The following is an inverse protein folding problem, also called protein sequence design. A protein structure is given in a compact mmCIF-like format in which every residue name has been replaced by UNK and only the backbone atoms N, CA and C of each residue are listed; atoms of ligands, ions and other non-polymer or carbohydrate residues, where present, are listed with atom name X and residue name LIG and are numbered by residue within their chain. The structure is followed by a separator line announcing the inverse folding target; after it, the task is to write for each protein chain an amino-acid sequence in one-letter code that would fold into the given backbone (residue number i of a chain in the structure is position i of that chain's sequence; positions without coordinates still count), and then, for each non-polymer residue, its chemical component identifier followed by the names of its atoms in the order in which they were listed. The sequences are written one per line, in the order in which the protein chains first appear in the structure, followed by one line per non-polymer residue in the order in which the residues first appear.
data_IF_662951259545
#
_entry.id   IF_662951259545
#
_cell.length_a   1.000
_cell.length_b   1.000
_cell.length_c   1.000
_cell.angle_alpha   90.00
_cell.angle_beta   90.00
_cell.angle_gamma   90.00
#
_symmetry.space_group_name_H-M   'P 1'
#
loop_
_entity.id
_entity.type
_entity.pdbx_description
1 polymer ?
#
# COMPACT_ATOMS: atom_id res chain seq x y z
N UNK A 1 -32.42 -25.11 15.34
CA UNK A 1 -32.07 -25.77 15.82
C UNK A 1 -32.60 -26.27 17.46
N UNK A 2 -32.77 -27.68 17.98
CA UNK A 2 -34.13 -28.02 19.02
C UNK A 2 -33.01 -28.18 19.74
N UNK A 3 -33.01 -28.00 21.46
CA UNK A 3 -32.59 -27.92 22.73
C UNK A 3 -33.42 -29.03 23.65
N UNK A 4 -32.47 -29.35 24.48
CA UNK A 4 -33.00 -30.23 25.91
C UNK A 4 -33.92 -29.02 27.03
N UNK A 5 -34.42 -29.38 27.57
CA UNK A 5 -35.01 -28.69 28.86
C UNK A 5 -33.90 -28.45 29.93
N UNK A 6 -33.80 -26.92 30.06
CA UNK A 6 -32.31 -26.57 29.82
C UNK A 6 -31.11 -25.69 30.24
N UNK A 7 -31.14 -26.60 28.25
CA UNK A 7 -29.90 -26.27 27.36
C UNK A 7 -30.19 -25.08 26.97
N UNK A 8 -28.67 -24.18 26.34
CA UNK A 8 -28.62 -23.35 25.56
C UNK A 8 -27.80 -23.49 23.99
N UNK A 9 -28.44 -22.32 23.39
CA UNK A 9 -27.65 -22.42 22.09
C UNK A 9 -27.14 -21.42 22.23
N UNK A 10 -25.99 -21.01 21.10
CA UNK A 10 -25.58 -19.71 21.02
C UNK A 10 -25.93 -18.87 19.42
N UNK A 11 -26.18 -18.44 19.09
CA UNK A 11 -26.30 -17.83 17.51
C UNK A 11 -25.89 -16.01 17.61
N UNK A 12 -25.16 -16.17 16.46
CA UNK A 12 -24.40 -14.48 16.43
C UNK A 12 -25.42 -13.96 15.37
N UNK A 13 -25.98 -12.77 15.66
CA UNK A 13 -26.85 -11.50 15.02
C UNK A 13 -25.63 -10.43 14.48
N UNK A 14 -26.02 -10.06 12.94
CA UNK A 14 -25.95 -9.39 12.16
C UNK A 14 -26.31 -8.02 13.00
N UNK A 15 -25.94 -6.51 12.81
CA UNK A 15 -26.57 -5.34 12.81
C UNK A 15 -28.11 -4.93 12.68
N UNK A 16 -29.09 -5.01 13.78
CA UNK A 16 -30.48 -4.62 13.02
C UNK A 16 -31.22 -5.15 13.95
N UNK A 17 -32.93 -5.48 13.70
CA UNK A 17 -33.61 -5.84 14.22
C UNK A 17 -34.19 -7.30 14.47
N UNK A 18 -34.06 -8.08 15.13
CA UNK A 18 -34.19 -9.70 15.10
C UNK A 18 -35.63 -10.20 15.81
N UNK A 19 -35.78 -10.78 15.42
CA UNK A 19 -37.29 -11.63 16.65
C UNK A 19 -36.89 -13.08 16.77
N UNK A 20 -36.39 -13.29 17.98
CA UNK A 20 -36.24 -14.74 18.62
C UNK A 20 -37.17 -15.21 19.06
N UNK A 21 -37.67 -16.73 18.26
CA UNK A 21 -38.78 -17.40 18.34
C UNK A 21 -38.21 -18.15 18.99
N UNK A 22 -39.20 -18.94 20.18
CA UNK A 22 -38.99 -20.10 20.88
C UNK A 22 -40.23 -21.29 20.80
N UNK A 23 -39.96 -22.14 20.31
CA UNK A 23 -41.31 -23.32 20.65
C UNK A 23 -40.99 -24.33 21.47
N UNK A 24 -41.81 -24.42 22.31
CA UNK A 24 -41.76 -25.57 23.39
C UNK A 24 -42.62 -26.36 23.03
N UNK A 25 -42.05 -28.00 22.89
CA UNK A 25 -43.37 -28.74 22.53
C UNK A 25 -43.14 -29.49 24.00
N UNK A 26 -44.59 -29.80 24.34
CA UNK A 26 -44.67 -30.78 25.57
C UNK A 26 -44.67 -32.54 25.07
N UNK A 27 -45.07 -33.44 26.06
CA UNK A 27 -44.67 -34.49 26.09
C UNK A 27 -46.06 -34.92 25.18
N UNK A 28 -47.22 -34.02 25.33
CA UNK A 28 -48.35 -35.30 24.34
C UNK A 28 -48.67 -34.07 23.31
N UNK A 29 -47.25 -33.50 22.52
CA UNK A 29 -47.33 -32.53 21.46
C UNK A 29 -47.29 -31.57 21.30
N UNK A 30 -48.14 -31.32 22.53
CA UNK A 30 -48.60 -29.39 22.58
C UNK A 30 -47.66 -28.51 22.20
N UNK A 31 -47.97 -27.43 21.70
CA UNK A 31 -46.65 -26.30 21.26
C UNK A 31 -47.29 -25.16 21.97
N UNK A 32 -46.44 -24.61 22.77
CA UNK A 32 -46.03 -22.99 23.30
C UNK A 32 -44.92 -22.52 22.56
N UNK A 33 -45.28 -20.71 21.96
CA UNK A 33 -44.01 -20.25 21.23
C UNK A 33 -43.95 -19.11 22.52
N UNK A 34 -43.08 -18.47 22.27
CA UNK A 34 -42.45 -17.06 22.81
C UNK A 34 -41.75 -16.62 21.87
N UNK A 35 -42.22 -15.48 21.66
CA UNK A 35 -41.42 -14.30 20.65
C UNK A 35 -40.79 -12.86 21.56
N UNK A 36 -39.51 -12.93 21.41
CA UNK A 36 -38.61 -12.10 21.83
C UNK A 36 -37.33 -11.11 20.98
N UNK A 37 -38.26 -9.56 20.87
CA UNK A 37 -37.49 -8.66 19.92
C UNK A 37 -36.15 -7.98 20.76
N UNK A 38 -34.89 -8.52 19.61
CA UNK A 38 -33.84 -8.14 19.48
C UNK A 38 -33.26 -6.98 19.26
N UNK A 39 -33.03 -6.32 19.57
CA UNK A 39 -31.84 -5.13 18.58
C UNK A 39 -30.37 -5.40 18.99
N UNK A 40 -30.08 -5.55 17.58
CA UNK A 40 -28.17 -5.57 17.92
C UNK A 40 -27.72 -4.08 17.28
N UNK A 41 -26.88 -3.67 17.54
CA UNK A 41 -26.40 -2.59 17.07
C UNK A 41 -24.78 -2.86 17.43
N UNK A 42 -23.97 -1.80 16.81
CA UNK A 42 -22.38 -1.99 16.56
C UNK A 42 -21.94 -0.61 16.48
N UNK A 43 -20.63 -0.49 16.92
CA UNK A 43 -20.46 0.77 16.65
C UNK A 43 -20.00 1.04 15.36
N UNK A 44 -19.82 2.09 14.43
CA UNK A 44 -19.49 2.37 13.24
C UNK A 44 -17.95 2.71 13.59
N UNK A 45 -17.30 2.70 12.14
CA UNK A 45 -15.84 3.00 12.51
C UNK A 45 -15.79 4.39 12.79
N UNK A 46 -14.55 4.68 13.80
CA UNK A 46 -14.30 6.02 14.16
C UNK A 46 -12.99 6.27 13.51
N UNK A 47 -12.54 7.77 13.83
CA UNK A 47 -10.87 8.04 14.18
C UNK A 47 -10.03 7.44 12.89
N UNK A 48 -10.88 7.72 11.85
CA UNK A 48 -10.20 7.05 10.46
C UNK A 48 -9.10 8.22 10.33
N UNK A 49 -8.09 7.43 9.88
CA UNK A 49 -6.34 7.93 9.51
C UNK A 49 -6.10 7.34 7.81
N UNK A 50 -5.51 8.34 7.22
CA UNK A 50 -5.24 7.63 5.88
C UNK A 50 -4.08 8.20 5.89
N UNK A 51 -2.75 7.67 5.77
CA UNK A 51 -1.80 8.22 5.12
C UNK A 51 -1.84 7.62 3.33
N UNK A 52 -1.26 8.57 2.15
CA UNK A 52 -1.07 8.73 0.71
C UNK A 52 -0.05 9.07 0.45
N UNK A 53 0.54 8.05 -0.30
CA UNK A 53 2.05 8.32 -0.59
C UNK A 53 2.93 8.04 -1.75
N UNK A 54 3.33 8.83 -2.64
CA UNK A 54 4.03 8.31 -3.84
C UNK A 54 5.20 7.48 -3.71
N UNK A 55 5.22 6.37 -4.69
CA UNK A 55 6.49 5.07 -4.79
C UNK A 55 7.36 5.82 -4.89
N UNK A 56 8.36 5.62 -4.40
CA UNK A 56 9.64 6.48 -4.50
C UNK A 56 10.10 5.62 -5.77
N UNK A 57 10.32 4.33 -5.64
CA UNK A 57 10.78 3.38 -6.45
C UNK A 57 10.23 3.17 -8.24
N UNK A 58 8.68 3.56 -7.78
CA UNK A 58 7.99 3.16 -9.28
C UNK A 58 7.41 4.28 -9.30
N UNK A 59 7.31 4.93 -11.01
CA UNK A 59 7.21 5.77 -11.19
C UNK A 59 5.54 5.53 -11.69
N UNK A 60 4.47 6.61 -10.90
CA UNK A 60 2.89 7.07 -11.06
C UNK A 60 2.37 5.46 -10.19
N UNK A 61 3.01 5.05 -9.24
CA UNK A 61 2.42 4.35 -8.44
C UNK A 61 1.68 5.24 -7.12
N UNK A 62 1.05 4.89 -6.55
CA UNK A 62 0.89 5.03 -4.83
C UNK A 62 0.70 4.08 -4.35
N UNK A 63 0.58 4.40 -2.80
CA UNK A 63 0.52 3.40 -1.39
C UNK A 63 -0.34 4.42 -0.42
N UNK A 64 -1.32 3.40 0.21
CA UNK A 64 -2.66 3.89 0.81
C UNK A 64 -2.44 3.07 1.83
N UNK A 65 -2.43 4.07 2.84
CA UNK A 65 -2.50 2.94 4.00
C UNK A 65 -3.93 3.65 5.28
N UNK A 66 -4.76 2.81 5.73
CA UNK A 66 -5.59 2.70 6.66
C UNK A 66 -5.90 2.60 7.97
N UNK A 67 -6.04 3.50 9.05
CA UNK A 67 -6.56 2.81 10.52
C UNK A 67 -7.70 3.59 10.84
N UNK A 68 -8.67 2.55 11.59
CA UNK A 68 -9.94 3.73 12.50
C UNK A 68 -10.13 3.00 13.33
N UNK A 69 -10.86 2.92 14.61
CA UNK A 69 -11.60 2.48 14.94
C UNK A 69 -12.52 1.55 15.04
N UNK A 70 -13.05 0.31 15.36
CA UNK A 70 -13.77 -0.81 15.31
C UNK A 70 -14.08 -1.01 13.30
N UNK A 71 -12.65 -0.66 12.68
CA UNK A 71 -12.91 -1.04 11.54
C UNK A 71 -12.39 -2.36 11.24
N UNK A 72 -12.51 -3.28 10.51
CA UNK A 72 -12.24 -4.65 9.95
C UNK A 72 -11.19 -4.79 8.64
N UNK A 73 -12.23 -3.39 7.63
CA UNK A 73 -11.69 -3.49 6.41
C UNK A 73 -12.16 -2.43 5.83
N UNK A 74 -11.23 -2.01 4.85
CA UNK A 74 -11.07 -0.74 4.10
C UNK A 74 -11.08 -0.96 2.71
N UNK A 75 -11.84 -0.01 1.82
CA UNK A 75 -12.13 0.04 0.37
C UNK A 75 -11.15 1.16 0.16
N UNK A 76 -10.20 1.13 -0.77
CA UNK A 76 -9.77 1.99 -1.36
C UNK A 76 -9.94 2.70 -2.83
N UNK A 77 -10.01 3.31 -3.15
CA UNK A 77 -10.59 3.86 -4.29
C UNK A 77 -9.32 4.84 -4.94
N UNK A 78 -8.48 4.75 -5.91
CA UNK A 78 -7.52 4.94 -6.83
C UNK A 78 -8.34 6.84 -7.32
N UNK A 79 -9.64 7.00 -7.67
CA UNK A 79 -10.00 8.17 -7.80
C UNK A 79 -9.46 7.60 -10.07
N UNK A 80 -9.18 6.96 -10.00
CA UNK A 80 -8.95 6.66 -11.93
C UNK A 80 -10.41 6.03 -12.66
N UNK A 81 -10.55 7.09 -13.65
CA UNK A 81 -11.97 6.10 -14.11
C UNK A 81 -11.74 5.06 -15.06
N UNK A 82 -12.62 4.04 -14.44
CA UNK A 82 -12.85 2.32 -14.78
C UNK A 82 -11.54 1.99 -14.19
N UNK A 83 -10.67 2.52 -12.42
CA UNK A 83 -10.29 1.68 -11.62
C UNK A 83 -11.00 0.72 -10.60
N UNK A 84 -11.11 -0.86 -10.39
CA UNK A 84 -11.52 -1.32 -9.26
C UNK A 84 -11.13 -0.61 -7.98
N UNK A 85 -12.53 -1.01 -7.09
CA UNK A 85 -11.63 -0.63 -5.90
C UNK A 85 -10.73 -1.88 -5.29
N UNK A 86 -9.73 -1.38 -4.26
CA UNK A 86 -8.87 -2.47 -3.44
C UNK A 86 -9.40 -2.84 -2.44
N UNK A 87 -9.87 -3.52 -1.81
CA UNK A 87 -10.31 -4.05 -0.46
C UNK A 87 -9.05 -4.70 0.40
N UNK A 88 -8.55 -4.10 1.41
CA UNK A 88 -7.41 -4.58 2.66
C UNK A 88 -8.09 -4.45 3.77
N UNK A 89 -7.17 -5.60 4.65
CA UNK A 89 -7.49 -5.67 5.80
C UNK A 89 -7.20 -4.15 6.75
N UNK A 90 -7.20 -4.34 8.08
CA UNK A 90 -6.24 -3.68 8.87
C UNK A 90 -5.24 -3.37 9.07
N UNK A 91 -4.40 -2.56 8.58
CA UNK A 91 -3.07 -2.55 8.61
C UNK A 91 -1.99 -2.93 7.32
N UNK A 92 -2.83 -3.65 6.15
CA UNK A 92 -2.30 -3.88 5.22
C UNK A 92 -2.21 -2.60 4.40
N UNK A 93 -1.30 -2.43 2.88
CA UNK A 93 -0.92 -1.44 2.22
C UNK A 93 -2.18 -1.73 1.01
N UNK A 94 -2.61 -0.60 0.15
CA UNK A 94 -3.09 -0.52 -1.20
C UNK A 94 -2.37 0.19 -1.53
N UNK A 95 -1.88 -0.51 -3.20
CA UNK A 95 -0.99 0.15 -4.09
C UNK A 95 -1.77 0.33 -5.30
N UNK A 96 -1.77 1.43 -5.97
CA UNK A 96 -2.26 1.55 -7.53
C UNK A 96 -1.31 1.93 -8.14
N UNK A 97 -1.27 1.56 -9.79
CA UNK A 97 -0.49 2.41 -10.72
C UNK A 97 -1.04 3.22 -11.38
N UNK A 98 -1.12 4.22 -11.59
CA UNK A 98 -2.10 4.87 -12.71
C UNK A 98 -1.25 5.26 -13.88
N UNK A 99 -2.20 5.32 -14.91
CA UNK A 99 -1.42 5.41 -16.14
C UNK A 99 -0.51 6.69 -16.50
N UNK A 100 -1.31 7.95 -16.17
CA UNK A 100 -0.85 8.98 -16.18
C UNK A 100 -0.86 9.72 -14.70
N UNK A 101 0.11 10.70 -14.61
CA UNK A 101 0.74 11.53 -13.58
C UNK A 101 -0.35 12.65 -13.40
N UNK A 102 -0.70 12.79 -12.27
CA UNK A 102 -1.60 14.16 -12.22
C UNK A 102 -2.68 14.00 -11.18
N UNK A 103 -4.13 14.91 -10.94
CA UNK A 103 -4.58 15.06 -9.55
C UNK A 103 -5.72 14.09 -9.82
N UNK A 104 -5.54 13.15 -8.81
CA UNK A 104 -6.85 12.25 -8.49
C UNK A 104 -7.50 12.14 -7.35
N UNK A 105 -8.61 12.23 -6.66
CA UNK A 105 -9.47 11.81 -5.85
C UNK A 105 -9.56 10.33 -5.08
N UNK A 106 -8.45 10.66 -4.24
CA UNK A 106 -8.30 9.06 -3.28
C UNK A 106 -9.33 9.01 -2.01
N UNK A 107 -10.33 8.06 -2.00
CA UNK A 107 -10.86 7.70 -1.47
C UNK A 107 -10.75 6.28 -0.93
N UNK A 108 -11.35 6.58 0.95
CA UNK A 108 -11.05 5.45 1.42
C UNK A 108 -12.38 5.23 2.49
N UNK A 109 -13.05 4.20 2.29
CA UNK A 109 -13.98 3.78 3.32
C UNK A 109 -13.82 2.63 4.28
N UNK A 110 -13.81 2.80 5.60
CA UNK A 110 -13.84 1.88 6.80
C UNK A 110 -15.34 1.55 6.86
N UNK A 111 -14.88 -0.40 7.04
CA UNK A 111 -15.79 -1.03 7.31
C UNK A 111 -15.99 -1.71 8.61
N UNK A 112 -16.95 -2.24 9.37
CA UNK A 112 -16.35 -2.85 10.80
C UNK A 112 -18.13 -3.64 10.42
N UNK A 113 -18.28 -3.97 11.72
CA UNK A 113 -19.41 -4.81 12.28
C UNK A 113 -20.65 -4.16 11.92
N UNK A 114 -20.81 -2.62 11.72
CA UNK A 114 -22.20 -2.00 12.10
C UNK A 114 -22.35 -1.55 10.52
N UNK A 115 -23.73 -1.16 10.05
CA UNK A 115 -24.50 -1.23 9.00
C UNK A 115 -23.37 -0.11 8.30
N UNK A 116 -23.25 1.19 9.04
CA UNK A 116 -22.70 2.29 9.20
C UNK A 116 -21.05 2.07 8.61
N UNK A 117 -21.03 3.18 8.19
CA UNK A 117 -19.41 3.18 7.28
C UNK A 117 -18.94 4.51 7.47
N UNK A 118 -17.31 5.02 7.61
CA UNK A 118 -16.68 6.17 7.29
C UNK A 118 -15.95 6.14 6.80
N UNK A 119 -16.01 7.89 6.01
CA UNK A 119 -15.28 7.84 4.83
C UNK A 119 -14.09 9.09 4.98
N UNK A 120 -13.40 8.80 4.04
CA UNK A 120 -12.52 9.45 4.03
C UNK A 120 -12.12 10.11 2.46
N UNK A 121 -11.92 11.34 2.13
CA UNK A 121 -11.60 11.68 0.55
C UNK A 121 -10.72 12.76 0.67
N UNK A 122 -9.67 12.43 -0.36
CA UNK A 122 -8.76 13.96 -0.64
C UNK A 122 -8.03 13.44 -2.06
N UNK A 123 -7.79 14.67 -2.61
CA UNK A 123 -7.08 15.06 -3.75
C UNK A 123 -5.54 14.73 -3.48
N UNK A 124 -5.12 14.07 -4.59
CA UNK A 124 -3.55 13.82 -4.32
C UNK A 124 -2.87 13.82 -5.38
N UNK A 125 -1.76 14.32 -5.52
CA UNK A 125 -0.69 14.79 -7.02
C UNK A 125 -0.04 13.26 -6.96
N UNK A 126 -0.14 12.55 -7.79
CA UNK A 126 0.10 11.31 -8.53
C UNK A 126 1.94 11.58 -9.39
N UNK A 127 2.72 11.47 -9.12
CA UNK A 127 3.98 12.21 -9.82
C UNK A 127 4.66 10.80 -10.54
N UNK A 128 5.18 11.41 -11.51
CA UNK A 128 6.34 10.27 -12.86
C UNK A 128 7.27 10.49 -12.03
N UNK A 129 8.14 9.38 -11.93
CA UNK A 129 9.89 9.16 -11.74
C UNK A 129 10.03 9.63 -13.39
N UNK A 130 10.83 11.44 -13.82
CA UNK A 130 11.06 11.76 -14.98
C UNK A 130 12.37 10.54 -15.21
N UNK A 131 12.47 9.34 -15.98
CA UNK A 131 13.65 9.33 -16.90
C UNK A 131 14.06 10.13 -17.58
N UNK A 132 15.55 10.62 -17.53
CA UNK A 132 16.07 11.17 -18.42
C UNK A 132 16.03 10.86 -20.24
N UNK A 133 15.00 11.97 -20.63
CA UNK A 133 14.42 12.00 -22.01
C UNK A 133 16.03 12.15 -22.78
N UNK A 134 17.20 13.07 -22.84
CA UNK A 134 18.13 13.28 -22.91
C UNK A 134 19.06 12.45 -23.01
N UNK A 135 19.88 12.05 -23.40
CA UNK A 135 21.31 10.96 -23.25
C UNK A 135 22.48 12.06 -22.34
N UNK A 136 22.90 11.61 -21.23
CA UNK A 136 24.05 12.72 -20.95
C UNK A 136 24.81 13.38 -22.29
N UNK A 137 25.37 14.32 -22.22
CA UNK A 137 26.58 15.29 -23.33
C UNK A 137 27.65 13.73 -23.20
N UNK A 138 28.17 14.02 -24.40
CA UNK A 138 29.34 12.98 -24.74
C UNK A 138 30.42 13.61 -23.75
N UNK A 139 31.33 13.19 -23.11
CA UNK A 139 32.15 13.54 -22.19
C UNK A 139 33.01 14.39 -23.18
N UNK A 140 34.06 15.76 -22.53
CA UNK A 140 34.47 16.67 -23.38
C UNK A 140 35.72 15.78 -24.10
N UNK A 141 36.21 16.16 -25.17
CA UNK A 141 37.40 15.48 -26.14
C UNK A 141 38.21 15.71 -25.27
N UNK A 142 39.61 14.40 -25.37
CA UNK A 142 40.44 14.15 -24.55
C UNK A 142 41.43 15.02 -25.25
N UNK A 143 41.39 15.76 -26.06
CA UNK A 143 41.88 16.91 -26.68
C UNK A 143 42.32 18.22 -25.09
N UNK A 144 41.89 18.02 -24.45
CA UNK A 144 41.95 18.91 -23.09
C UNK A 144 43.16 18.24 -22.36
N UNK A 145 43.68 18.80 -21.81
CA UNK A 145 44.88 18.65 -20.94
C UNK A 145 44.17 18.76 -19.39
N UNK A 146 43.02 18.89 -19.19
CA UNK A 146 42.62 18.61 -17.95
C UNK A 146 41.12 17.61 -17.93
N UNK A 147 41.15 16.76 -18.90
CA UNK A 147 40.29 15.82 -19.00
C UNK A 147 40.88 14.27 -18.94
N UNK A 148 40.47 14.10 -17.61
CA UNK A 148 41.18 12.15 -17.48
C UNK A 148 39.92 11.23 -17.49
N UNK A 149 39.61 11.02 -18.32
CA UNK A 149 38.46 9.79 -18.15
C UNK A 149 38.81 9.01 -17.21
N UNK A 150 38.26 7.98 -16.54
CA UNK A 150 38.30 7.26 -15.62
C UNK A 150 37.15 6.14 -16.10
N UNK A 151 35.98 6.24 -16.45
CA UNK A 151 35.13 5.62 -16.73
C UNK A 151 34.26 6.01 -17.93
N UNK A 152 34.94 5.16 -19.24
CA UNK A 152 33.58 6.34 -20.75
C UNK A 152 34.53 5.09 -21.70
N UNK A 153 33.79 4.44 -22.14
CA UNK A 153 33.90 3.64 -23.35
C UNK A 153 34.45 4.43 -24.93
N UNK A 154 34.28 5.79 -24.53
CA UNK A 154 34.37 6.90 -26.01
C UNK A 154 36.28 7.14 -25.63
N UNK A 155 36.50 6.64 -24.63
CA UNK A 155 38.14 6.94 -24.79
C UNK A 155 39.20 6.06 -24.32
N UNK A 156 40.60 6.18 -25.21
CA UNK A 156 41.42 4.89 -24.69
C UNK A 156 42.26 5.22 -23.87
N UNK A 157 41.91 3.85 -22.75
CA UNK A 157 42.73 3.70 -21.79
C UNK A 157 43.96 4.79 -21.46
N UNK A 158 44.44 5.37 -20.01
CA UNK A 158 45.02 5.66 -19.84
C UNK A 158 46.29 4.93 -19.14
N UNK A 159 47.23 4.45 -19.46
CA UNK A 159 48.53 3.59 -18.25
C UNK A 159 48.84 4.49 -17.66
N UNK A 160 48.73 4.33 -16.57
CA UNK A 160 49.65 4.17 -14.92
C UNK A 160 49.18 5.55 -14.66
N UNK A 161 47.54 6.12 -14.55
CA UNK A 161 46.62 7.28 -14.12
C UNK A 161 47.19 6.56 -12.88
N UNK A 162 47.95 7.65 -11.92
CA UNK A 162 48.17 8.07 -10.40
C UNK A 162 46.87 8.23 -9.43
N UNK A 163 46.10 7.22 -9.13
CA UNK A 163 44.75 7.42 -8.76
C UNK A 163 45.27 7.78 -7.12
N UNK A 164 46.59 7.52 -6.47
CA UNK A 164 46.90 8.29 -5.10
C UNK A 164 46.50 9.37 -5.03
N UNK A 165 45.75 10.30 -4.14
CA UNK A 165 45.09 11.23 -4.06
C UNK A 165 46.36 12.00 -2.62
N UNK A 166 46.44 13.03 -2.43
CA UNK A 166 47.12 13.54 -1.54
C UNK A 166 46.51 13.51 -0.04
N UNK A 167 45.84 12.55 0.14
CA UNK A 167 45.14 11.99 1.37
C UNK A 167 45.64 10.92 2.37
N UNK A 168 46.68 10.71 2.65
CA UNK A 168 47.42 9.79 2.99
C UNK A 168 47.35 8.32 2.98
N UNK A 169 45.76 8.20 2.33
CA UNK A 169 46.09 7.01 1.69
C UNK A 169 46.71 6.22 1.04
N UNK A 170 47.94 5.48 0.55
CA UNK A 170 48.72 4.98 -0.38
C UNK A 170 47.62 3.70 -0.68
N UNK A 171 46.91 3.19 -1.63
CA UNK A 171 46.55 2.39 -2.06
C UNK A 171 47.85 1.68 -3.11
N UNK A 172 48.86 1.41 -2.44
CA UNK A 172 49.70 0.66 -2.71
C UNK A 172 49.40 -0.74 -3.49
N UNK A 173 48.43 -0.76 -4.34
CA UNK A 173 47.69 -1.91 -5.26
C UNK A 173 48.66 -2.07 -6.60
N UNK A 174 49.38 -3.11 -6.64
CA UNK A 174 50.06 -2.44 -8.21
C UNK A 174 48.22 -3.66 -9.20
N UNK A 175 47.65 -3.53 -8.76
CA UNK A 175 46.65 -3.89 -9.24
C UNK A 175 45.77 -3.13 -9.86
N UNK A 176 46.04 -1.74 -9.75
CA UNK A 176 45.88 -0.40 -10.17
C UNK A 176 46.31 0.09 -11.49
N UNK A 177 47.11 -0.17 -11.58
CA UNK A 177 48.07 -0.34 -13.13
C UNK A 177 47.40 -1.21 -14.34
N UNK A 178 46.85 -2.36 -13.91
CA UNK A 178 45.90 -3.62 -14.49
C UNK A 178 44.53 -3.22 -14.39
N UNK A 179 44.50 -2.29 -14.07
CA UNK A 179 42.48 -1.72 -14.32
C UNK A 179 41.99 -1.91 -15.52
N UNK A 180 41.62 -2.83 -16.53
CA UNK A 180 41.50 -2.63 -17.61
C UNK A 180 40.05 -2.11 -17.54
N UNK A 181 39.79 -0.78 -18.07
CA UNK A 181 38.68 0.13 -17.99
C UNK A 181 38.20 0.06 -19.64
N UNK A 182 38.42 -0.95 -20.70
CA UNK A 182 37.64 -1.00 -21.60
C UNK A 182 36.85 -2.61 -21.72
N UNK A 183 36.29 -2.93 -20.47
CA UNK A 183 35.67 -3.99 -20.19
C UNK A 183 34.76 -3.46 -20.64
#
# INVERSE_FOLDING_TARGET
SSIKTGGSVKHTFKEGNHTLKVTATGLNNLTTTAEVSLTVSFNAPENLQVTIENDTAVSKKVNVTATADWATVFDFISGEAGADPVTANIGETASFTYKEAGTYTVKVVARGAAIATTEYSQEFEVTAILAPTVSAPNPPSRASSTVISIFSDAYTSVADVNMNPDWGQMWQGSGYAELDLNG
#
